data_IF_422852331382
#
_entry.id   IF_422852331382
#
_cell.length_a   1.000
_cell.length_b   1.000
_cell.length_c   1.000
_cell.angle_alpha   90.00
_cell.angle_beta   90.00
_cell.angle_gamma   90.00
#
_symmetry.space_group_name_H-M   'P 1'
#
loop_
_entity.id
_entity.type
_entity.pdbx_description
1 polymer ?
#
# COMPACT_ATOMS: atom_id res chain seq x y z
N UNK A 1 25.96 -1.94 -37.42
CA UNK A 1 24.61 -1.04 -36.78
C UNK A 1 24.14 -1.21 -35.91
N UNK A 2 24.39 -0.88 -34.96
CA UNK A 2 23.61 -1.10 -33.61
C UNK A 2 22.07 -0.46 -33.43
N UNK A 3 20.82 -1.36 -33.45
CA UNK A 3 19.68 -1.10 -33.21
C UNK A 3 19.48 -0.45 -32.08
N UNK A 4 19.22 0.84 -32.05
CA UNK A 4 18.86 1.74 -31.10
C UNK A 4 17.36 1.51 -30.77
N UNK A 5 17.39 0.49 -29.47
CA UNK A 5 15.88 0.27 -28.91
C UNK A 5 15.37 1.72 -28.18
N UNK A 6 14.18 1.60 -28.47
CA UNK A 6 13.82 2.92 -28.18
C UNK A 6 13.35 2.06 -26.55
N UNK A 7 13.33 3.08 -25.40
CA UNK A 7 12.57 2.50 -24.43
C UNK A 7 11.70 3.36 -24.06
N UNK A 8 10.54 2.45 -24.37
CA UNK A 8 9.18 3.54 -24.34
C UNK A 8 8.86 3.72 -22.68
N UNK A 9 8.96 5.18 -22.42
CA UNK A 9 8.62 5.81 -21.62
C UNK A 9 7.00 5.25 -21.37
N UNK A 10 7.13 4.96 -20.19
CA UNK A 10 5.61 5.13 -19.68
C UNK A 10 4.96 6.34 -19.50
N UNK A 11 4.48 7.17 -19.90
CA UNK A 11 3.66 8.31 -20.18
C UNK A 11 2.71 8.40 -18.97
N UNK A 12 3.52 8.86 -18.18
CA UNK A 12 2.54 8.89 -16.80
C UNK A 12 0.81 9.35 -16.75
N UNK A 13 1.07 10.51 -18.15
CA UNK A 13 -0.24 11.18 -18.25
C UNK A 13 -1.30 10.14 -18.47
N UNK A 14 -1.12 8.84 -18.24
CA UNK A 14 -2.54 7.57 -19.12
C UNK A 14 -3.23 7.93 -16.99
N UNK A 15 -2.16 7.93 -16.09
CA UNK A 15 -2.94 8.01 -15.03
C UNK A 15 -3.41 9.24 -14.35
N UNK A 16 -2.71 10.60 -14.90
CA UNK A 16 -3.07 11.62 -14.66
C UNK A 16 -5.10 11.80 -15.37
N UNK A 17 -4.96 11.39 -16.81
CA UNK A 17 -6.26 11.30 -17.29
C UNK A 17 -7.39 10.49 -16.73
N UNK A 18 -7.15 9.36 -16.06
CA UNK A 18 -7.59 8.08 -15.84
C UNK A 18 -8.12 8.41 -14.38
N UNK A 19 -7.63 9.38 -13.68
CA UNK A 19 -7.82 10.16 -12.65
C UNK A 19 -8.73 11.25 -12.74
N UNK A 20 -8.74 12.42 -13.71
CA UNK A 20 -9.32 13.65 -13.88
C UNK A 20 -10.99 12.96 -14.63
N UNK A 21 -10.55 11.79 -15.16
CA UNK A 21 -12.11 10.90 -15.64
C UNK A 21 -12.67 10.74 -14.62
N UNK A 22 -11.91 9.52 -14.01
CA UNK A 22 -12.43 9.34 -12.12
C UNK A 22 -13.10 10.44 -11.62
N UNK A 23 -12.72 12.03 -11.52
CA UNK A 23 -12.99 13.03 -10.43
C UNK A 23 -14.26 13.38 -11.43
N UNK A 24 -14.48 13.50 -12.17
CA UNK A 24 -15.49 13.81 -13.08
C UNK A 24 -16.64 13.39 -13.15
N UNK A 25 -16.74 11.85 -12.91
CA UNK A 25 -17.62 10.82 -13.14
C UNK A 25 -18.17 11.05 -11.63
N UNK A 26 -17.20 11.15 -10.66
CA UNK A 26 -17.26 11.60 -9.36
C UNK A 26 -18.51 12.67 -8.90
N UNK A 27 -17.96 13.93 -9.70
CA UNK A 27 -18.97 15.00 -9.63
C UNK A 27 -20.46 14.99 -10.54
N UNK A 28 -20.56 13.62 -11.37
CA UNK A 28 -21.87 13.57 -12.06
C UNK A 28 -22.87 12.61 -11.09
N UNK A 29 -22.15 11.88 -10.52
CA UNK A 29 -22.73 10.76 -10.06
C UNK A 29 -23.03 12.11 -8.27
N UNK A 30 -22.76 12.41 -7.48
CA UNK A 30 -22.85 13.70 -7.10
C UNK A 30 -23.84 14.66 -6.59
N UNK A 31 -24.21 14.96 -8.43
CA UNK A 31 -25.19 15.91 -8.73
C UNK A 31 -26.66 14.95 -8.99
N UNK A 32 -26.56 14.24 -10.08
CA UNK A 32 -27.45 13.20 -10.09
C UNK A 32 -28.27 12.71 -9.10
N UNK A 33 -27.26 12.19 -8.15
CA UNK A 33 -27.77 11.52 -6.37
C UNK A 33 -27.82 12.18 -5.31
N UNK A 34 -28.30 13.86 -5.86
CA UNK A 34 -27.77 15.40 -4.78
C UNK A 34 -29.48 14.74 -3.92
N UNK A 35 -30.53 14.02 -4.48
CA UNK A 35 -31.54 13.56 -3.53
C UNK A 35 -31.58 13.33 -2.14
N UNK A 36 -32.19 13.91 -1.52
CA UNK A 36 -31.90 12.95 0.38
C UNK A 36 -32.32 11.83 0.20
N UNK A 37 -31.81 10.89 0.96
CA UNK A 37 -32.05 9.55 1.14
C UNK A 37 -31.86 9.25 2.92
N UNK A 38 -32.66 8.56 2.96
CA UNK A 38 -32.54 8.13 4.68
C UNK A 38 -31.76 7.11 4.97
N UNK A 39 -30.91 6.95 5.44
CA UNK A 39 -30.25 5.39 5.86
C UNK A 39 -30.10 5.59 7.20
N UNK A 40 -30.79 3.99 7.77
CA UNK A 40 -30.35 3.52 8.77
C UNK A 40 -29.61 2.91 8.66
N UNK A 41 -28.23 2.83 10.26
CA UNK A 41 -27.35 2.16 10.49
C UNK A 41 -27.52 1.90 11.55
N UNK A 42 -27.78 0.49 12.17
CA UNK A 42 -27.85 0.25 13.02
C UNK A 42 -29.37 0.67 14.00
N UNK A 43 -28.68 1.77 15.09
CA UNK A 43 -29.35 2.37 16.25
C UNK A 43 -29.47 4.36 14.83
N UNK A 44 -28.47 4.38 13.97
CA UNK A 44 -28.17 5.66 13.69
C UNK A 44 -29.37 5.89 12.74
N UNK A 45 -30.02 7.01 12.56
CA UNK A 45 -31.00 7.52 11.04
C UNK A 45 -29.85 8.96 10.50
N UNK A 46 -29.62 8.66 9.40
CA UNK A 46 -29.07 9.89 8.76
C UNK A 46 -29.82 10.56 7.42
N UNK A 47 -30.34 11.72 7.47
CA UNK A 47 -30.60 11.85 6.30
C UNK A 47 -29.71 12.80 5.34
N UNK A 48 -29.21 12.16 4.40
CA UNK A 48 -28.00 12.58 3.37
C UNK A 48 -28.25 12.40 2.05
N UNK A 49 -27.36 12.69 1.45
CA UNK A 49 -27.69 12.44 -0.42
C UNK A 49 -26.86 11.18 -0.56
N UNK A 50 -26.74 9.91 -1.32
CA UNK A 50 -26.38 8.93 -1.68
C UNK A 50 -24.73 9.25 -1.80
N UNK A 51 -24.72 10.31 -2.77
CA UNK A 51 -22.93 10.33 -2.86
C UNK A 51 -22.37 10.97 -1.87
N UNK A 52 -22.60 11.43 -1.20
CA UNK A 52 -22.39 12.29 0.38
C UNK A 52 -22.01 11.04 1.43
N UNK A 53 -23.16 10.05 1.39
CA UNK A 53 -22.89 8.43 2.13
C UNK A 53 -21.56 7.80 1.88
N UNK A 54 -21.89 7.45 0.31
CA UNK A 54 -20.80 6.52 -0.69
C UNK A 54 -19.53 7.38 -0.11
N UNK A 55 -19.01 8.79 -0.32
CA UNK A 55 -17.79 9.61 -0.22
C UNK A 55 -17.17 9.18 1.29
N UNK A 56 -18.68 9.65 2.44
CA UNK A 56 -17.54 9.07 3.79
C UNK A 56 -16.92 7.87 4.07
N UNK A 57 -17.74 6.79 3.45
CA UNK A 57 -17.36 5.27 4.09
C UNK A 57 -16.49 4.93 2.94
N UNK A 58 -16.11 5.36 1.87
CA UNK A 58 -14.87 5.14 0.75
C UNK A 58 -13.85 5.60 1.53
N UNK A 59 -13.75 7.37 2.38
CA UNK A 59 -12.62 7.21 2.77
C UNK A 59 -12.48 6.70 4.14
N UNK A 60 -13.40 6.83 5.33
CA UNK A 60 -12.83 6.08 6.46
C UNK A 60 -12.37 5.01 6.04
N UNK A 61 -13.06 3.81 4.84
CA UNK A 61 -12.45 2.70 4.47
C UNK A 61 -11.17 2.64 3.62
N UNK A 62 -10.36 4.06 3.17
CA UNK A 62 -9.14 3.83 2.24
C UNK A 62 -8.76 4.44 3.44
N UNK A 63 -8.33 5.21 4.88
CA UNK A 63 -8.17 5.42 5.59
C UNK A 63 -7.51 4.44 6.65
N UNK A 64 -8.49 3.70 6.84
CA UNK A 64 -8.54 2.22 7.82
C UNK A 64 -7.18 1.45 7.08
N UNK A 65 -7.38 1.06 5.90
CA UNK A 65 -6.51 0.49 5.06
C UNK A 65 -5.45 1.01 4.85
N UNK A 66 -5.10 2.30 4.87
CA UNK A 66 -3.71 3.25 4.59
C UNK A 66 -3.31 3.18 5.96
N UNK A 67 -3.83 3.07 7.26
CA UNK A 67 -3.16 2.96 8.91
C UNK A 67 -2.65 1.55 8.77
N UNK A 68 -3.70 0.35 8.51
CA UNK A 68 -3.14 -1.12 8.61
C UNK A 68 -1.96 -1.21 7.78
N UNK A 69 -1.70 -0.42 6.94
CA UNK A 69 -0.91 -0.86 5.78
C UNK A 69 0.84 -0.22 6.56
N UNK A 70 1.00 0.97 6.80
CA UNK A 70 1.40 1.88 7.33
C UNK A 70 2.08 0.67 8.79
N UNK A 71 1.29 0.20 9.59
CA UNK A 71 1.44 -1.00 10.73
C UNK A 71 1.94 -1.86 10.21
N UNK A 72 1.73 -2.48 8.97
CA UNK A 72 2.24 -3.78 8.45
C UNK A 72 4.07 -3.73 8.30
N UNK A 73 4.05 -2.24 7.56
CA UNK A 73 5.13 -1.69 7.23
C UNK A 73 6.24 -2.12 8.10
N UNK A 74 6.10 -1.06 9.22
CA UNK A 74 6.89 -0.91 10.00
C UNK A 74 7.24 -2.46 10.96
N UNK A 75 5.89 -3.17 10.67
CA UNK A 75 6.27 -4.63 11.33
C UNK A 75 7.15 -5.52 10.61
N UNK A 76 7.46 -5.16 9.13
CA UNK A 76 8.23 -5.78 7.82
C UNK A 76 9.68 -5.51 8.77
N UNK A 77 9.70 -4.14 8.60
CA UNK A 77 11.28 -3.47 8.78
C UNK A 77 11.82 -4.30 9.98
N UNK A 78 11.21 -4.11 11.25
CA UNK A 78 11.76 -4.86 12.45
C UNK A 78 12.18 -6.30 11.84
N UNK A 79 10.91 -7.26 11.82
CA UNK A 79 11.88 -8.28 10.97
C UNK A 79 13.02 -8.79 10.50
N UNK A 80 12.89 -7.77 9.37
CA UNK A 80 13.65 -7.79 8.31
C UNK A 80 15.02 -7.10 9.32
N UNK A 81 14.84 -6.55 10.04
CA UNK A 81 16.21 -5.86 10.65
C UNK A 81 16.93 -7.10 11.84
N UNK A 82 15.64 -7.70 12.01
CA UNK A 82 16.37 -8.64 13.50
C UNK A 82 16.50 -10.04 11.90
N UNK A 83 16.07 -10.25 11.47
CA UNK A 83 16.68 -11.68 10.53
C UNK A 83 18.34 -11.41 10.09
N UNK A 84 18.11 -9.80 9.69
CA UNK A 84 19.66 -9.95 9.06
C UNK A 84 20.52 -10.08 10.10
N UNK A 85 20.52 -9.61 11.88
CA UNK A 85 20.98 -9.87 12.55
C UNK A 85 21.53 -10.85 12.77
N UNK A 86 20.39 -11.71 12.68
CA UNK A 86 20.05 -13.44 13.04
C UNK A 86 21.71 -14.17 11.57
N UNK A 87 21.42 -13.56 10.49
CA UNK A 87 22.07 -14.42 9.46
C UNK A 87 23.55 -13.77 9.87
N UNK A 88 23.67 -12.24 10.43
CA UNK A 88 25.35 -11.79 10.56
C UNK A 88 26.11 -13.03 11.53
N UNK A 89 25.03 -12.75 12.84
CA UNK A 89 25.59 -13.67 13.64
C UNK A 89 25.63 -15.24 13.44
N UNK A 90 25.33 -15.81 12.63
CA UNK A 90 25.47 -17.28 12.17
C UNK A 90 26.23 -17.16 11.19
N UNK A 91 26.65 -16.32 10.51
CA UNK A 91 27.63 -16.39 9.50
C UNK A 91 29.38 -15.90 10.05
N UNK A 92 29.22 -15.12 11.38
CA UNK A 92 30.43 -14.93 12.40
C UNK A 92 30.76 -16.63 12.82
N UNK A 93 29.69 -17.12 13.57
CA UNK A 93 29.82 -18.08 14.15
C UNK A 93 30.43 -19.19 13.37
N UNK A 94 30.12 -19.17 11.97
CA UNK A 94 30.66 -20.73 10.71
C UNK A 94 31.95 -20.08 10.71
N UNK A 95 32.09 -18.58 10.47
CA UNK A 95 33.71 -18.44 10.19
C UNK A 95 34.86 -18.60 11.23
N UNK A 96 34.49 -18.54 12.69
CA UNK A 96 34.94 -18.57 13.87
C UNK A 96 34.95 -20.30 14.13
N UNK A 97 33.83 -20.57 13.90
CA UNK A 97 34.55 -23.09 13.84
C UNK A 97 34.99 -23.24 12.38
N UNK A 98 34.82 -22.75 11.82
CA UNK A 98 35.95 -22.82 10.16
C UNK A 98 37.30 -22.71 10.73
N UNK A 99 37.92 -21.41 11.06
CA UNK A 99 39.35 -21.40 11.68
C UNK A 99 39.81 -22.11 12.63
N UNK A 100 38.82 -22.57 14.03
CA UNK A 100 39.02 -23.12 15.02
C UNK A 100 39.38 -24.51 14.62
N UNK A 101 38.58 -25.00 13.11
CA UNK A 101 38.91 -26.67 12.40
C UNK A 101 40.22 -26.64 11.66
N UNK A 102 40.33 -25.37 11.04
CA UNK A 102 41.73 -24.89 10.31
C UNK A 102 43.01 -25.09 11.68
N UNK A 103 42.82 -24.66 12.61
CA UNK A 103 44.08 -24.64 13.73
C UNK A 103 44.30 -25.82 14.28
N UNK A 104 43.58 -27.02 14.58
CA UNK A 104 42.81 -27.78 15.09
C UNK A 104 42.41 -29.58 13.62
N UNK A 105 43.48 -29.58 13.37
CA UNK A 105 42.94 -30.73 12.22
C UNK A 105 43.10 -31.98 12.17
N UNK A 106 42.87 -32.33 13.87
CA UNK A 106 42.57 -33.85 14.59
C UNK A 106 41.52 -34.50 13.80
#
# INVERSE_FOLDING_TARGET
MPKHSSKKESSNYSYLIGLLIGLFLLIIVALQNSQPVSLKLLFWEIDSSLPKILTIFFSVGFIIGVLTSLINLFKKDRLISRQSKEIQKLEQDLDELNDKNDENPY
#
